data_IF_592840660423
#
_entry.id   IF_592840660423
#
_cell.length_a   1.000
_cell.length_b   1.000
_cell.length_c   1.000
_cell.angle_alpha   90.00
_cell.angle_beta   90.00
_cell.angle_gamma   90.00
#
_symmetry.space_group_name_H-M   'P 1'
#
loop_
_entity.id
_entity.type
_entity.pdbx_description
1 polymer ?
#
# COMPACT_ATOMS: atom_id res chain seq x y z
N UNK A 1 3.68 -33.39 -12.67
CA UNK A 1 4.02 -32.22 -12.44
C UNK A 1 5.52 -32.42 -11.71
N UNK A 2 6.05 -31.32 -12.13
CA UNK A 2 7.12 -31.11 -12.53
C UNK A 2 7.54 -30.16 -11.16
N UNK A 3 8.90 -30.39 -10.57
CA UNK A 3 8.92 -29.81 -9.08
C UNK A 3 8.95 -28.22 -10.10
N UNK A 4 9.26 -27.76 -10.65
CA UNK A 4 9.84 -26.54 -11.57
C UNK A 4 8.25 -25.82 -11.03
N UNK A 5 7.22 -26.63 -11.79
CA UNK A 5 6.02 -25.74 -11.95
C UNK A 5 5.24 -25.52 -10.53
N UNK A 6 5.64 -26.71 -9.32
CA UNK A 6 5.20 -26.89 -8.40
C UNK A 6 5.55 -25.26 -7.29
N UNK A 7 6.86 -25.09 -7.67
CA UNK A 7 7.85 -23.82 -7.01
C UNK A 7 7.54 -22.75 -7.60
N UNK A 8 7.15 -22.93 -9.07
CA UNK A 8 6.25 -21.45 -9.34
C UNK A 8 5.01 -21.06 -9.36
N UNK A 9 4.46 -22.53 -8.73
CA UNK A 9 2.92 -22.35 -8.08
C UNK A 9 3.08 -21.05 -6.80
N UNK A 10 4.05 -22.05 -6.16
CA UNK A 10 4.43 -21.22 -4.87
C UNK A 10 4.70 -19.85 -4.57
N UNK A 11 5.27 -19.43 -5.71
CA UNK A 11 5.92 -18.27 -6.26
C UNK A 11 5.08 -16.97 -6.16
N UNK A 12 3.80 -17.82 -6.82
CA UNK A 12 2.91 -16.77 -7.43
C UNK A 12 1.82 -16.76 -6.28
N UNK A 13 1.62 -17.81 -5.86
CA UNK A 13 0.88 -17.68 -4.51
C UNK A 13 1.11 -17.19 -3.49
N UNK A 14 2.06 -17.24 -3.11
CA UNK A 14 2.77 -16.12 -2.08
C UNK A 14 2.81 -14.25 -2.67
N UNK A 15 3.15 -14.12 -4.00
CA UNK A 15 2.64 -12.78 -4.77
C UNK A 15 1.43 -12.46 -4.64
N UNK A 16 0.36 -13.53 -4.49
CA UNK A 16 -0.83 -12.93 -4.62
C UNK A 16 -1.05 -12.98 -2.84
N UNK A 17 -0.76 -13.69 -2.03
CA UNK A 17 -0.79 -13.14 -0.69
C UNK A 17 -0.48 -12.02 -0.14
N UNK A 18 0.80 -10.92 -0.55
CA UNK A 18 1.78 -10.26 -0.19
C UNK A 18 0.30 -9.04 -0.82
N UNK A 19 0.11 -8.87 -2.27
CA UNK A 19 -0.35 -7.44 -2.96
C UNK A 19 -1.68 -8.18 -2.06
N UNK A 20 -2.40 -8.76 -1.72
CA UNK A 20 -3.85 -9.15 -0.63
C UNK A 20 -3.47 -8.23 0.48
N UNK A 21 -2.17 -8.42 1.37
CA UNK A 21 -1.83 -7.98 2.10
C UNK A 21 -1.90 -6.49 2.09
N UNK A 22 -1.06 -6.30 1.24
CA UNK A 22 -0.52 -4.43 0.65
C UNK A 22 -1.92 -3.75 0.67
N UNK A 23 -2.97 -4.85 -0.23
CA UNK A 23 -4.59 -4.01 -0.48
C UNK A 23 -5.22 -3.88 1.01
N UNK A 24 -5.37 -4.45 1.90
CA UNK A 24 -5.92 -4.56 3.18
C UNK A 24 -5.00 -3.63 3.84
N UNK A 25 -3.99 -3.66 4.08
CA UNK A 25 -3.07 -2.55 4.83
C UNK A 25 -3.49 -1.19 4.24
N UNK A 26 -3.51 -0.83 3.38
CA UNK A 26 -3.28 0.39 2.39
C UNK A 26 -5.50 0.93 3.02
N UNK A 27 -5.83 0.06 2.95
CA UNK A 27 -7.86 0.08 3.02
C UNK A 27 -7.77 0.49 4.34
N UNK A 28 -7.11 0.23 5.42
CA UNK A 28 -7.03 0.36 7.02
C UNK A 28 -6.57 1.62 7.00
N UNK A 29 -5.55 2.03 6.49
CA UNK A 29 -4.85 3.63 6.45
C UNK A 29 -5.74 4.71 6.03
N UNK A 30 -6.79 4.43 4.88
CA UNK A 30 -7.07 5.20 4.15
C UNK A 30 -8.55 5.19 5.25
N UNK A 31 -9.28 4.02 5.72
CA UNK A 31 -10.28 4.12 6.36
C UNK A 31 -9.96 5.64 7.87
N UNK A 32 -8.77 4.60 7.99
CA UNK A 32 -8.96 5.76 9.65
C UNK A 32 -8.39 7.42 9.40
N UNK A 33 -7.82 7.40 7.86
CA UNK A 33 -7.27 8.88 7.84
C UNK A 33 -8.76 9.92 7.55
N UNK A 34 -9.48 9.36 6.40
CA UNK A 34 -11.01 9.65 6.24
C UNK A 34 -11.57 9.88 7.37
N UNK A 35 -11.69 9.21 8.55
CA UNK A 35 -12.60 9.14 9.62
C UNK A 35 -11.96 10.34 10.38
N UNK A 36 -10.34 10.41 10.34
CA UNK A 36 -10.18 11.56 11.48
C UNK A 36 -10.37 12.61 10.65
N UNK A 37 -10.30 12.91 9.35
CA UNK A 37 -10.79 14.33 8.47
C UNK A 37 -12.51 14.68 9.11
N UNK A 38 -13.47 13.67 9.23
CA UNK A 38 -14.46 13.79 9.39
C UNK A 38 -14.76 14.32 11.21
N UNK A 39 -13.77 13.93 11.63
CA UNK A 39 -14.14 14.14 12.88
C UNK A 39 -12.85 15.43 13.51
N UNK A 40 -13.82 16.75 13.77
CA UNK A 40 -13.26 18.18 14.28
C UNK A 40 -12.62 17.95 15.32
N UNK A 41 -12.49 17.26 16.45
CA UNK A 41 -11.78 17.00 17.36
C UNK A 41 -10.68 16.53 17.62
N UNK A 42 -10.23 15.57 15.86
CA UNK A 42 -9.09 14.87 15.96
C UNK A 42 -8.16 15.57 14.49
N UNK A 43 -6.88 15.10 14.37
CA UNK A 43 -6.39 16.08 13.47
C UNK A 43 -5.39 14.85 13.45
N UNK A 44 -4.31 14.81 12.26
CA UNK A 44 -3.25 14.47 12.13
C UNK A 44 -2.26 15.00 11.50
N UNK A 45 -0.76 14.59 11.59
CA UNK A 45 0.31 15.85 10.76
C UNK A 45 0.93 15.00 10.24
N UNK A 46 1.49 16.04 9.48
CA UNK A 46 2.21 14.92 7.87
C UNK A 46 3.31 15.69 8.01
N UNK A 47 4.43 14.70 8.37
CA UNK A 47 6.03 14.49 8.81
C UNK A 47 7.09 13.77 7.25
N UNK A 48 7.61 14.72 6.86
CA UNK A 48 8.90 13.99 5.94
C UNK A 48 10.05 13.66 7.30
N UNK A 49 10.16 12.74 7.05
CA UNK A 49 11.46 11.82 7.14
C UNK A 49 12.86 11.76 6.05
N UNK A 50 13.61 12.27 6.69
CA UNK A 50 14.78 12.06 5.78
C UNK A 50 15.78 10.79 6.31
N UNK A 51 16.15 10.24 5.09
CA UNK A 51 17.38 9.05 5.97
C UNK A 51 18.45 9.04 4.84
N UNK A 52 19.52 8.69 5.16
CA UNK A 52 21.16 8.42 4.64
C UNK A 52 20.63 6.87 4.18
N UNK A 53 21.37 6.34 2.71
CA UNK A 53 21.20 4.80 2.56
C UNK A 53 22.05 4.57 3.74
N UNK A 54 21.66 3.22 3.83
CA UNK A 54 21.64 2.53 4.86
C UNK A 54 21.79 2.21 6.37
N UNK A 55 20.97 3.35 6.79
CA UNK A 55 20.37 4.12 7.90
C UNK A 55 19.50 3.31 8.66
N UNK A 56 18.98 3.00 9.66
CA UNK A 56 17.68 2.18 10.15
C UNK A 56 16.87 3.48 11.14
N UNK A 57 17.24 4.65 11.09
CA UNK A 57 16.82 5.97 11.91
C UNK A 57 16.85 6.81 11.01
N UNK A 58 15.46 7.93 10.99
CA UNK A 58 15.48 8.65 10.15
C UNK A 58 16.92 10.13 10.75
N UNK A 59 17.89 10.71 9.60
CA UNK A 59 18.36 12.05 10.07
C UNK A 59 17.21 12.92 10.31
N UNK A 60 16.55 13.45 9.59
CA UNK A 60 15.64 14.62 9.90
C UNK A 60 14.36 14.59 9.92
N UNK A 61 13.48 15.17 10.56
CA UNK A 61 11.82 14.73 10.57
C UNK A 61 11.42 16.38 10.66
N UNK A 62 10.70 16.15 9.35
CA UNK A 62 10.31 17.88 9.65
C UNK A 62 8.47 17.68 9.67
N UNK A 63 8.41 18.11 10.70
CA UNK A 63 6.63 18.66 10.43
C UNK A 63 6.06 19.65 9.57
N UNK A 64 5.62 19.20 8.57
CA UNK A 64 4.59 20.05 7.62
C UNK A 64 4.07 21.29 7.91
N UNK A 65 2.92 20.41 9.24
CA UNK A 65 1.82 21.30 9.79
C UNK A 65 2.15 22.47 10.25
N UNK A 66 3.81 22.32 11.20
CA UNK A 66 4.52 23.55 11.70
C UNK A 66 4.47 24.58 10.83
N UNK A 67 4.57 24.72 9.23
CA UNK A 67 4.83 25.30 8.38
C UNK A 67 3.60 25.89 7.20
N UNK A 68 2.43 25.16 7.78
CA UNK A 68 1.70 25.67 6.71
C UNK A 68 0.71 26.01 7.53
N UNK A 69 -0.41 27.19 6.96
CA UNK A 69 -1.42 27.89 7.54
C UNK A 69 -2.74 26.50 7.83
N UNK A 70 -4.00 27.10 8.46
CA UNK A 70 -4.65 26.05 8.94
C UNK A 70 -5.81 25.80 7.63
N UNK A 71 -5.45 26.83 6.47
CA UNK A 71 -6.24 26.85 4.89
C UNK A 71 -5.34 25.69 4.17
N UNK A 72 -4.03 25.49 4.45
CA UNK A 72 -3.41 24.49 3.66
C UNK A 72 -2.68 23.13 3.95
N UNK A 73 -3.44 23.08 5.64
CA UNK A 73 -2.93 21.54 6.34
C UNK A 73 -4.14 20.88 5.74
N UNK A 74 -5.48 20.96 5.71
CA UNK A 74 -6.49 20.45 4.93
C UNK A 74 -6.32 19.64 3.07
N UNK A 75 -5.90 20.67 2.47
CA UNK A 75 -5.36 20.03 1.23
C UNK A 75 -4.53 19.05 1.00
N UNK A 76 -3.49 19.58 2.05
CA UNK A 76 -2.60 18.71 2.01
C UNK A 76 -3.23 17.01 2.72
N UNK A 77 -3.34 17.24 3.67
CA UNK A 77 -4.35 15.76 3.67
C UNK A 77 -5.11 15.34 3.01
N UNK A 78 -5.86 15.86 2.42
CA UNK A 78 -6.79 15.25 1.47
C UNK A 78 -5.43 14.97 0.15
N UNK A 79 -4.85 15.86 -0.24
CA UNK A 79 -3.77 14.76 -1.14
C UNK A 79 -3.41 13.65 -0.72
N UNK A 80 -2.80 13.83 0.51
CA UNK A 80 -2.45 12.94 0.82
C UNK A 80 -3.43 10.66 0.34
N UNK A 81 -4.70 11.13 1.29
CA UNK A 81 -5.35 10.46 1.30
C UNK A 81 -6.20 10.06 -0.34
N UNK A 82 -5.31 10.61 -1.12
CA UNK A 82 -6.07 10.69 -2.92
C UNK A 82 -4.75 9.76 -3.45
N UNK A 83 -3.52 10.03 -2.78
CA UNK A 83 -2.17 9.44 -3.63
C UNK A 83 -2.02 8.06 -3.02
N UNK A 84 -2.95 8.17 -1.80
CA UNK A 84 -2.97 6.41 -0.89
C UNK A 84 -4.03 5.81 -1.63
N UNK A 85 -5.16 6.07 -2.37
CA UNK A 85 -6.06 6.02 -2.99
C UNK A 85 -5.38 5.39 -4.41
N UNK A 86 -4.98 5.89 -5.10
CA UNK A 86 -4.02 6.02 -6.44
C UNK A 86 -3.57 4.13 -6.30
N UNK A 87 -2.46 4.80 -5.17
CA UNK A 87 -1.47 3.59 -4.79
C UNK A 87 -2.48 2.01 -4.73
N UNK A 88 -3.50 2.22 -3.85
CA UNK A 88 -4.87 1.46 -3.78
C UNK A 88 -5.28 0.93 -4.90
N UNK A 89 -5.13 1.34 -5.53
CA UNK A 89 -5.69 0.93 -7.25
C UNK A 89 -4.46 0.36 -8.16
N UNK A 90 -2.96 0.52 -7.89
CA UNK A 90 -2.01 -0.07 -8.29
C UNK A 90 -2.14 -1.66 -7.78
N UNK A 91 -2.29 -1.63 -6.34
CA UNK A 91 -2.13 -3.04 -5.73
C UNK A 91 -3.00 -3.51 -6.11
N UNK A 92 -4.26 -3.73 -6.44
CA UNK A 92 -5.69 -4.09 -6.72
C UNK A 92 -4.93 -4.51 -8.18
N UNK A 93 -4.67 -4.19 -9.21
CA UNK A 93 -4.36 -4.26 -10.09
C UNK A 93 -3.01 -5.43 -10.47
N UNK A 94 -2.04 -5.54 -9.36
CA UNK A 94 -1.07 -6.16 -9.55
C UNK A 94 -1.52 -7.28 -8.45
N UNK A 95 -2.78 -7.34 -7.79
CA UNK A 95 -3.43 -8.75 -7.37
C UNK A 95 -4.09 -9.68 -7.99
N UNK A 96 -5.10 -8.70 -9.04
CA UNK A 96 -5.50 -9.64 -9.85
C UNK A 96 -4.80 -10.15 -11.25
N UNK A 97 -3.80 -9.49 -11.53
CA UNK A 97 -2.58 -10.00 -12.77
C UNK A 97 -1.63 -11.40 -11.77
N UNK A 98 -1.57 -11.20 -10.34
CA UNK A 98 -0.95 -12.24 -10.22
C UNK A 98 -2.28 -13.81 -10.11
N UNK A 99 -3.52 -13.49 -9.49
CA UNK A 99 -4.53 -13.98 -9.69
C UNK A 99 -4.41 -14.65 -10.33
N UNK A 100 -4.83 -13.79 -11.86
CA UNK A 100 -5.14 -14.78 -13.27
C UNK A 100 -3.73 -15.28 -13.38
N UNK A 101 -2.42 -15.37 -13.10
CA UNK A 101 -1.33 -16.17 -13.17
C UNK A 101 -1.56 -17.97 -12.72
N UNK A 102 -1.88 -17.28 -11.60
CA UNK A 102 -2.13 -18.62 -10.25
C UNK A 102 -2.98 -19.66 -11.24
N UNK A 103 -4.25 -18.78 -11.37
CA UNK A 103 -5.42 -19.62 -12.52
C UNK A 103 -4.83 -20.75 -13.43
N UNK A 104 -3.81 -20.10 -14.10
CA UNK A 104 -4.00 -20.29 -14.99
C UNK A 104 -2.49 -21.12 -15.05
N UNK A 105 -1.70 -21.45 -14.25
CA UNK A 105 -0.36 -22.63 -13.75
C UNK A 105 -1.48 -23.70 -12.81
N UNK A 106 -2.21 -23.08 -12.09
CA UNK A 106 -3.27 -24.19 -11.78
C UNK A 106 -4.00 -24.87 -13.28
N UNK A 107 -4.30 -24.83 -13.75
CA UNK A 107 -5.21 -25.20 -15.16
C UNK A 107 -3.75 -26.00 -16.08
N UNK A 108 -2.74 -25.42 -16.53
CA UNK A 108 -1.96 -26.53 -16.79
C UNK A 108 -1.64 -27.50 -15.49
N UNK A 109 -1.14 -27.92 -14.39
CA UNK A 109 -0.88 -28.90 -13.52
C UNK A 109 -2.43 -29.63 -13.71
N UNK A 110 -3.19 -29.10 -13.74
CA UNK A 110 -4.67 -29.88 -13.27
C UNK A 110 -4.72 -30.97 -15.04
N UNK A 111 -4.39 -30.24 -16.05
CA UNK A 111 -4.80 -31.16 -17.59
C UNK A 111 -2.98 -31.81 -17.75
N UNK A 112 -2.45 -31.75 -17.10
CA UNK A 112 -1.41 -33.06 -16.85
C UNK A 112 -1.67 -34.55 -16.89
#
# INVERSE_FOLDING_TARGET
>A
MTKEKINKIREVATEVANYMGDVYGIDEIIEKLEDYELNERVSFTTEICVWEAGETSAKDRICLNSFLSSYDQKPLRMAIIDLLKEQREEYISDFKKATVSLEKLAKEVLNE
#
